data_IF_318138757141
#
_entry.id   IF_318138757141
#
_cell.length_a   1.000
_cell.length_b   1.000
_cell.length_c   1.000
_cell.angle_alpha   90.00
_cell.angle_beta   90.00
_cell.angle_gamma   90.00
#
_symmetry.space_group_name_H-M   'P 1'
#
loop_
_entity.id
_entity.type
_entity.pdbx_description
1 polymer ?
#
# COMPACT_ATOMS: atom_id res chain seq x y z
N UNK A 1 11.77 -11.72 6.80
CA UNK A 1 11.45 -11.05 5.41
C UNK A 1 11.15 -9.42 5.59
N UNK A 2 10.10 -9.36 5.98
CA UNK A 2 9.78 -7.71 6.17
C UNK A 2 10.76 -6.31 6.26
N UNK A 3 11.59 -7.05 7.02
CA UNK A 3 12.53 -5.83 7.09
C UNK A 3 13.91 -5.78 5.67
N UNK A 4 14.10 -7.21 4.89
CA UNK A 4 14.55 -6.92 3.88
C UNK A 4 13.38 -6.12 2.31
N UNK A 5 12.13 -6.28 3.09
CA UNK A 5 11.31 -5.25 1.59
C UNK A 5 11.20 -4.30 2.23
N UNK A 6 11.31 -3.68 3.61
CA UNK A 6 11.50 -2.22 3.91
C UNK A 6 12.55 -1.64 3.52
N UNK A 7 13.84 -2.64 3.63
CA UNK A 7 15.35 -2.15 3.40
C UNK A 7 15.30 -1.83 1.69
N UNK A 8 14.63 -2.56 0.55
CA UNK A 8 14.81 -2.34 -0.95
C UNK A 8 13.71 -1.68 -1.50
N UNK A 9 12.20 -1.42 -0.26
CA UNK A 9 11.37 -0.08 -0.90
C UNK A 9 11.95 1.16 -0.19
N UNK A 10 13.23 1.47 0.46
CA UNK A 10 13.60 2.63 0.80
C UNK A 10 14.24 3.25 -0.08
N UNK A 11 14.90 2.25 -0.95
CA UNK A 11 15.52 2.75 -2.61
C UNK A 11 14.90 3.08 -3.21
N UNK A 12 13.12 3.50 -2.58
CA UNK A 12 12.17 4.36 -3.97
C UNK A 12 11.14 4.65 -3.00
N UNK A 13 11.33 4.59 -1.63
CA UNK A 13 10.35 5.86 -0.60
C UNK A 13 11.46 6.81 0.00
N UNK A 14 11.45 7.91 -0.16
CA UNK A 14 12.10 8.87 0.21
C UNK A 14 11.55 9.19 1.55
N UNK A 15 10.42 9.60 1.83
CA UNK A 15 10.00 9.36 3.23
C UNK A 15 9.71 8.31 3.73
N UNK A 16 10.90 7.01 3.82
CA UNK A 16 10.26 5.81 4.87
C UNK A 16 11.42 5.75 5.98
N UNK A 17 10.91 5.54 7.51
CA UNK A 17 11.45 5.91 8.57
C UNK A 17 11.70 4.67 9.27
N UNK A 18 11.22 3.46 9.17
CA UNK A 18 10.87 2.48 9.65
C UNK A 18 11.49 1.04 8.60
N UNK A 19 12.63 0.66 9.08
CA UNK A 19 12.65 -0.51 8.61
C UNK A 19 13.25 -1.80 9.56
N UNK A 20 13.73 -1.96 10.85
CA UNK A 20 14.09 -2.88 11.51
C UNK A 20 12.55 -2.97 12.36
N UNK A 21 12.11 -2.42 13.35
CA UNK A 21 10.91 -2.82 13.42
C UNK A 21 9.74 -2.62 12.90
N UNK A 22 9.48 -3.80 12.52
CA UNK A 22 8.00 -4.20 11.37
C UNK A 22 7.22 -4.90 12.12
N UNK A 23 7.09 -4.64 13.74
CA UNK A 23 6.51 -5.46 14.17
C UNK A 23 4.77 -5.25 14.17
N UNK A 24 4.52 -4.06 14.27
CA UNK A 24 3.93 -3.08 14.01
C UNK A 24 2.45 -3.23 12.72
N UNK A 25 3.34 -3.39 12.24
CA UNK A 25 3.05 -3.36 10.23
C UNK A 25 2.41 -4.59 9.67
N UNK A 26 0.85 -4.50 9.37
CA UNK A 26 1.05 -5.64 8.08
C UNK A 26 1.37 -5.20 6.57
N UNK A 27 1.95 -6.42 5.58
CA UNK A 27 2.37 -6.39 4.50
C UNK A 27 1.60 -6.79 3.40
N UNK A 28 1.32 -6.00 2.53
CA UNK A 28 0.68 -6.57 1.56
C UNK A 28 1.39 -6.12 0.31
N UNK A 29 1.47 -7.88 -0.46
CA UNK A 29 2.25 -8.18 -1.31
C UNK A 29 1.53 -8.56 -2.90
N UNK A 30 1.90 -7.60 -3.74
CA UNK A 30 0.99 -7.58 -5.10
C UNK A 30 2.27 -8.68 -5.54
N UNK A 31 1.98 -9.57 -6.28
CA UNK A 31 2.38 -10.50 -7.11
C UNK A 31 1.57 -10.62 -8.49
N UNK A 32 2.76 -11.36 -9.47
CA UNK A 32 2.08 -11.78 -11.38
C UNK A 32 2.54 -12.84 -10.97
N UNK A 33 1.44 -13.77 -11.23
CA UNK A 33 1.04 -15.58 -11.17
C UNK A 33 1.84 -15.46 -12.45
N UNK A 34 3.22 -15.24 -13.15
CA UNK A 34 3.03 -15.65 -15.00
C UNK A 34 3.37 -17.25 -15.03
N UNK A 35 3.74 -17.90 -13.69
CA UNK A 35 4.33 -19.20 -13.75
C UNK A 35 4.29 -20.18 -12.30
N UNK A 36 3.76 -21.56 -12.93
CA UNK A 36 3.25 -21.92 -11.70
C UNK A 36 3.98 -22.01 -10.25
N UNK A 37 5.74 -22.01 -10.71
CA UNK A 37 6.64 -22.42 -9.69
C UNK A 37 6.82 -21.42 -9.38
N UNK A 38 6.59 -19.51 -9.72
CA UNK A 38 7.10 -19.01 -9.10
C UNK A 38 6.29 -17.23 -9.33
N UNK A 39 6.20 -16.80 -8.16
CA UNK A 39 5.24 -15.70 -8.23
C UNK A 39 6.35 -14.76 -8.28
N UNK A 40 5.89 -13.54 -9.10
CA UNK A 40 6.71 -12.19 -9.50
C UNK A 40 6.49 -11.01 -8.67
N UNK A 41 6.83 -10.73 -7.39
CA UNK A 41 6.49 -8.98 -6.83
C UNK A 41 7.06 -8.12 -7.64
N UNK A 42 5.39 -7.46 -7.57
CA UNK A 42 5.30 -6.22 -8.05
C UNK A 42 5.24 -4.78 -7.25
N UNK A 43 4.84 -4.75 -6.19
CA UNK A 43 4.91 -4.31 -5.31
C UNK A 43 3.95 -4.23 -4.11
N UNK A 44 4.37 -3.57 -2.80
CA UNK A 44 3.97 -3.89 -1.96
C UNK A 44 2.96 -2.50 -1.61
N UNK A 45 2.00 -2.63 -0.42
CA UNK A 45 1.79 -1.55 0.66
C UNK A 45 1.85 -1.92 2.22
N UNK A 46 2.31 -1.08 3.23
CA UNK A 46 2.14 -1.30 4.53
C UNK A 46 1.17 -0.80 5.11
N UNK A 47 0.55 -1.27 6.09
CA UNK A 47 -0.62 -0.72 7.15
C UNK A 47 0.03 -1.07 8.44
N UNK A 48 -0.23 -0.19 9.04
CA UNK A 48 -0.35 -0.39 10.94
C UNK A 48 -1.49 -0.93 11.35
N UNK A 49 -1.04 -2.47 12.42
CA UNK A 49 -2.42 -2.85 12.78
C UNK A 49 -2.98 -2.05 13.69
N UNK A 50 -2.07 -0.89 14.10
CA UNK A 50 -2.97 0.16 15.11
C UNK A 50 -2.40 1.42 14.55
N UNK A 51 -3.37 1.94 13.66
CA UNK A 51 -3.13 3.57 13.66
C UNK A 51 -4.16 3.88 14.55
N UNK A 52 -4.03 5.12 15.24
CA UNK A 52 -3.81 5.86 15.69
C UNK A 52 -4.54 7.05 15.17
N UNK A 53 -4.02 7.48 14.07
CA UNK A 53 -4.01 8.60 13.10
C UNK A 53 -5.59 8.07 12.02
N UNK A 54 -5.99 6.86 12.28
CA UNK A 54 -6.85 6.50 11.35
C UNK A 54 -6.34 6.24 9.84
N UNK A 55 -5.04 6.12 9.40
CA UNK A 55 -4.56 5.47 8.54
C UNK A 55 -4.25 3.99 7.72
N UNK A 56 -5.46 3.53 6.59
CA UNK A 56 -5.56 2.89 5.94
C UNK A 56 -3.97 1.95 5.29
N UNK A 57 -2.88 2.91 4.77
CA UNK A 57 -1.62 2.73 4.63
C UNK A 57 -0.58 3.92 4.89
N UNK A 58 0.25 3.33 4.96
CA UNK A 58 1.69 3.89 5.70
C UNK A 58 2.55 3.86 4.58
N UNK A 59 2.78 2.55 3.86
CA UNK A 59 3.95 2.95 2.91
C UNK A 59 3.39 2.32 1.46
N UNK A 60 3.78 2.91 0.73
CA UNK A 60 3.32 2.17 -0.90
C UNK A 60 4.58 2.19 -2.22
N UNK A 61 4.25 1.33 -2.65
CA UNK A 61 5.46 1.41 -3.79
C UNK A 61 5.39 0.26 -4.85
N UNK A 62 5.01 0.49 -5.71
CA UNK A 62 5.14 -0.15 -7.35
C UNK A 62 6.72 -0.63 -7.71
N UNK A 63 7.35 -1.24 -7.53
CA UNK A 63 8.51 -1.31 -8.03
C UNK A 63 8.60 -0.53 -9.38
N UNK A 64 10.43 -0.12 -9.53
CA UNK A 64 10.60 0.76 -11.09
C UNK A 64 9.97 0.14 -11.99
N UNK A 65 10.32 -0.85 -12.20
CA UNK A 65 10.30 -2.08 -14.09
C UNK A 65 8.73 -2.33 -14.31
N UNK A 66 7.91 -1.67 -13.05
CA UNK A 66 6.04 -2.24 -12.94
C UNK A 66 5.75 -0.87 -12.64
N UNK A 67 6.07 0.66 -13.04
CA UNK A 67 5.04 1.77 -12.70
C UNK A 67 5.09 1.89 -13.97
N UNK A 68 3.53 2.69 -13.76
CA UNK A 68 2.56 2.93 -14.73
C UNK A 68 1.84 1.76 -15.72
N UNK A 69 1.98 0.97 -15.28
CA UNK A 69 0.98 -0.44 -15.40
C UNK A 69 -0.38 -0.65 -15.01
N UNK A 70 -0.72 0.47 -14.23
CA UNK A 70 -2.17 0.32 -13.33
C UNK A 70 -2.15 -0.39 -12.05
N UNK A 71 -1.01 -1.22 -11.52
CA UNK A 71 -0.37 -1.55 -10.32
C UNK A 71 -0.47 -0.58 -9.19
N UNK A 72 -0.41 0.37 -8.84
CA UNK A 72 -0.27 1.55 -7.89
C UNK A 72 -1.95 1.32 -7.75
N UNK A 73 -2.54 2.19 -8.57
CA UNK A 73 -3.82 2.25 -8.47
C UNK A 73 -4.69 0.97 -7.43
N UNK A 74 -4.25 -0.21 -8.41
CA UNK A 74 -5.01 -1.39 -7.97
C UNK A 74 -4.42 -1.81 -6.22
N UNK A 75 -3.03 -1.08 -5.78
CA UNK A 75 -2.57 -0.84 -4.27
C UNK A 75 -3.03 -0.49 -3.95
N UNK A 76 -3.91 0.76 -4.47
CA UNK A 76 -4.83 2.07 -3.36
C UNK A 76 -6.06 0.83 -3.39
N UNK A 77 -6.92 0.88 -4.22
CA UNK A 77 -7.79 -0.13 -4.21
C UNK A 77 -8.50 -1.06 -3.47
N UNK A 78 -6.98 -1.87 -3.40
CA UNK A 78 -7.07 -3.02 -2.30
C UNK A 78 -7.18 -2.22 -0.79
N UNK A 79 -5.91 -1.23 -0.39
CA UNK A 79 -6.36 -0.80 0.63
C UNK A 79 -7.07 -0.21 1.24
N UNK A 80 -8.87 0.32 0.35
CA UNK A 80 -9.94 0.87 0.21
C UNK A 80 -10.89 -0.37 1.05
N UNK A 81 -10.48 -1.34 -0.03
CA UNK A 81 -11.28 -2.49 0.13
C UNK A 81 -11.43 -3.42 1.41
N UNK A 82 -10.25 -3.60 1.95
CA UNK A 82 -9.54 -4.46 3.57
C UNK A 82 -10.29 -3.57 3.78
N UNK A 83 -10.42 -1.89 4.09
CA UNK A 83 -10.98 -1.19 5.33
C UNK A 83 -12.37 -1.33 5.32
N UNK A 84 -12.89 -1.39 3.87
CA UNK A 84 -14.17 -1.88 3.78
C UNK A 84 -15.18 -3.38 4.42
N UNK A 85 -14.26 -4.38 3.90
CA UNK A 85 -14.47 -5.97 4.37
C UNK A 85 -13.98 -5.73 5.88
N UNK A 86 -13.64 -5.12 6.31
CA UNK A 86 -12.68 -4.95 8.17
C UNK A 86 -14.21 -4.26 8.92
N UNK A 87 -14.64 -3.31 8.29
CA UNK A 87 -15.65 -2.18 8.68
C UNK A 87 -16.74 -2.97 8.77
N UNK A 88 -17.22 -3.74 7.63
CA UNK A 88 -17.88 -5.01 7.86
C UNK A 88 -18.27 -6.12 8.78
N UNK A 89 -17.19 -6.43 9.20
CA UNK A 89 -16.95 -7.49 9.69
C UNK A 89 -17.20 -6.83 11.64
N UNK A 90 -16.81 -5.96 11.85
CA UNK A 90 -16.73 -5.33 13.25
C UNK A 90 -17.42 -4.07 13.52
N UNK A 91 -18.56 -4.48 12.71
CA UNK A 91 -19.63 -3.23 12.75
C UNK A 91 -19.61 -2.21 13.09
N UNK A 92 -18.37 -1.50 12.17
CA UNK A 92 -18.00 -0.15 12.77
C UNK A 92 -17.43 0.83 11.24
N UNK A 93 -18.03 2.12 11.66
CA UNK A 93 -17.17 2.57 10.54
C UNK A 93 -16.22 3.31 10.59
N UNK A 94 -15.42 2.59 9.29
CA UNK A 94 -13.87 2.77 9.10
C UNK A 94 -13.67 4.11 8.15
N UNK A 95 -13.22 5.09 8.07
CA UNK A 95 -13.06 6.17 7.03
C UNK A 95 -11.19 6.32 6.86
N UNK A 96 -10.32 5.69 5.93
CA UNK A 96 -8.78 5.29 5.87
C UNK A 96 -8.67 6.64 4.63
N UNK A 97 -7.30 7.15 5.02
CA UNK A 97 -6.17 8.03 4.30
C UNK A 97 -4.90 7.32 4.39
N UNK A 98 -4.19 7.45 3.43
CA UNK A 98 -2.73 7.30 3.10
C UNK A 98 -1.67 8.66 4.49
N UNK A 99 -0.85 7.95 5.17
CA UNK A 99 -0.29 8.38 5.80
C UNK A 99 0.58 9.46 4.72
N UNK A 100 0.82 10.43 5.79
CA UNK A 100 1.02 11.96 5.29
C UNK A 100 2.84 12.08 5.73
N UNK A 101 3.84 13.19 4.78
CA UNK A 101 3.34 13.53 3.69
C UNK A 101 3.66 12.00 2.48
N UNK A 102 2.42 12.49 1.19
CA UNK A 102 2.39 11.78 0.40
C UNK A 102 3.08 12.12 -0.66
N UNK A 103 4.34 11.14 -1.29
CA UNK A 103 5.30 11.57 -2.64
C UNK A 103 4.73 12.08 -4.15
N UNK A 104 5.13 12.83 -4.61
CA UNK A 104 4.38 13.42 -5.65
C UNK A 104 3.70 12.45 -6.55
N UNK A 105 4.31 11.39 -6.97
CA UNK A 105 3.83 10.33 -8.06
C UNK A 105 2.81 9.66 -6.84
N UNK A 106 2.72 9.38 -5.37
CA UNK A 106 2.03 8.87 -4.36
C UNK A 106 0.29 10.10 -4.92
N UNK A 107 0.53 11.42 -4.24
CA UNK A 107 0.19 11.99 -4.66
C UNK A 107 -0.84 12.19 -6.17
N UNK A 108 -0.66 11.86 -7.37
CA UNK A 108 -0.97 12.30 -8.74
C UNK A 108 -1.63 10.90 -8.49
N UNK A 109 -1.14 9.36 -8.03
CA UNK A 109 -1.87 8.11 -7.82
C UNK A 109 -3.32 8.24 -7.00
N UNK A 110 -3.20 8.70 -6.05
CA UNK A 110 -4.22 9.21 -5.05
C UNK A 110 -5.61 9.80 -5.55
N UNK A 111 -4.88 11.08 -6.36
CA UNK A 111 -6.54 11.60 -7.07
C UNK A 111 -6.52 11.43 -8.39
N UNK A 112 -5.77 10.55 -8.81
CA UNK A 112 -6.55 10.30 -10.07
C UNK A 112 -7.39 8.69 -9.82
N UNK A 113 -7.26 8.34 -8.43
CA UNK A 113 -7.98 6.68 -8.15
C UNK A 113 -9.09 8.03 -7.32
N UNK A 114 -9.13 8.59 -6.42
CA UNK A 114 -10.46 9.53 -5.91
C UNK A 114 -11.16 9.92 -7.46
N UNK A 115 -10.25 10.50 -8.19
CA UNK A 115 -11.44 11.09 -9.37
C UNK A 115 -12.12 9.75 -10.27
N UNK A 116 -11.19 9.01 -10.03
CA UNK A 116 -11.87 7.58 -10.94
C UNK A 116 -13.15 7.18 -9.93
N UNK A 117 -13.42 7.21 -8.51
CA UNK A 117 -14.43 6.65 -7.83
C UNK A 117 -15.59 7.62 -7.61
N UNK A 118 -15.46 8.69 -8.26
CA UNK A 118 -16.49 9.93 -8.23
C UNK A 118 -17.26 9.77 -9.41
N UNK A 119 -16.74 9.56 -10.62
CA UNK A 119 -17.62 10.01 -12.03
C UNK A 119 -17.76 8.26 -12.29
#
# INVERSE_FOLDING_TARGET
YCQCLCLFGKLFIDHKYIFFDVEGFHFYILTEATTPLFDHVLGFFSKEKISYDGYNLACIVTFPPYQKKGYGTLLIEFSYELDRYLAEQEDRVVLGTPERPLSELGAKGYLAFWTSVLV
#
